data_IF_426942476982
#
_entry.id   IF_426942476982
#
_cell.length_a   1.000
_cell.length_b   1.000
_cell.length_c   1.000
_cell.angle_alpha   90.00
_cell.angle_beta   90.00
_cell.angle_gamma   90.00
#
_symmetry.space_group_name_H-M   'P 1'
#
loop_
_entity.id
_entity.type
_entity.pdbx_description
1 polymer ?
#
# COMPACT_ATOMS: atom_id res chain seq x y z
N UNK A 1 0.16 -2.40 -0.74
CA UNK A 1 -0.62 -1.15 0.34
C UNK A 1 -0.93 -2.01 1.39
N UNK A 2 -1.15 -1.54 2.62
CA UNK A 2 -0.79 -1.76 3.97
C UNK A 2 -1.82 -1.15 4.81
N UNK A 3 -2.40 -1.73 5.67
CA UNK A 3 -3.49 -0.98 6.40
C UNK A 3 -3.40 -1.80 8.21
N UNK A 4 -3.49 -0.77 9.29
CA UNK A 4 -3.13 -0.93 10.45
C UNK A 4 -3.99 -0.42 11.53
N UNK A 5 -4.85 -1.11 12.70
CA UNK A 5 -5.31 -0.40 13.64
C UNK A 5 -4.76 -1.40 15.07
N UNK A 6 -4.58 -0.12 16.16
CA UNK A 6 -3.92 -0.89 17.23
C UNK A 6 -5.31 -0.09 18.35
N UNK A 7 -5.96 -0.89 19.63
CA UNK A 7 -6.17 -0.22 20.91
C UNK A 7 -5.33 0.68 21.70
N UNK A 8 -5.84 2.16 21.71
CA UNK A 8 -5.52 3.24 22.86
C UNK A 8 -5.54 2.34 24.19
N UNK A 9 -3.95 2.73 24.57
CA UNK A 9 -3.78 2.78 25.83
C UNK A 9 -4.57 3.60 26.89
N UNK A 10 -4.63 3.18 28.54
CA UNK A 10 -5.81 3.93 29.32
C UNK A 10 -5.00 5.40 29.26
N UNK A 11 -3.84 5.86 29.22
CA UNK A 11 -3.38 6.70 29.45
C UNK A 11 -3.81 7.83 27.38
N UNK A 12 -3.63 7.07 26.76
CA UNK A 12 -4.02 7.76 26.00
C UNK A 12 -5.07 7.89 25.12
N UNK A 13 -6.51 7.31 25.87
CA UNK A 13 -7.70 7.58 26.07
C UNK A 13 -7.63 8.70 26.50
N UNK A 14 -7.19 9.47 27.76
CA UNK A 14 -7.53 11.05 27.64
C UNK A 14 -6.78 12.31 26.89
N UNK A 15 -6.23 11.73 25.53
CA UNK A 15 -5.61 12.78 25.27
C UNK A 15 -6.34 13.49 24.35
N UNK A 16 -6.10 14.61 23.79
CA UNK A 16 -7.38 15.10 22.89
C UNK A 16 -7.50 14.69 21.87
N UNK A 17 -8.45 14.82 21.01
CA UNK A 17 -8.86 14.13 19.41
C UNK A 17 -8.09 14.69 18.71
N UNK A 18 -6.81 16.13 18.69
CA UNK A 18 -5.87 15.95 17.86
C UNK A 18 -4.94 15.46 18.08
N UNK A 19 -4.56 14.76 19.40
CA UNK A 19 -3.31 14.46 19.42
C UNK A 19 -3.33 13.11 19.27
N UNK A 20 -4.66 12.10 19.74
CA UNK A 20 -4.94 10.84 18.93
C UNK A 20 -4.93 10.41 17.87
N UNK A 21 -5.26 11.52 16.83
CA UNK A 21 -4.72 11.16 15.39
C UNK A 21 -3.84 11.51 15.35
N UNK A 22 -2.61 12.38 15.54
CA UNK A 22 -1.42 12.32 15.03
C UNK A 22 -0.44 10.99 16.00
N UNK A 23 -1.16 10.75 16.85
CA UNK A 23 -0.57 8.95 17.59
C UNK A 23 -1.06 8.12 16.54
N UNK A 24 -2.09 7.81 16.19
CA UNK A 24 -2.41 7.07 14.96
C UNK A 24 -1.53 6.96 13.92
N UNK A 25 -1.14 7.97 13.52
CA UNK A 25 0.13 8.34 12.16
C UNK A 25 1.61 7.94 12.30
N UNK A 26 1.47 8.06 13.78
CA UNK A 26 2.78 8.03 14.69
C UNK A 26 2.93 6.24 14.22
N UNK A 27 2.11 5.83 15.00
CA UNK A 27 2.16 4.87 15.07
C UNK A 27 2.17 3.62 13.60
N UNK A 28 1.57 4.43 13.03
CA UNK A 28 1.53 3.40 11.09
C UNK A 28 2.94 3.92 11.13
N UNK A 29 3.45 5.05 11.17
CA UNK A 29 4.90 5.21 10.77
C UNK A 29 5.72 4.43 11.41
N UNK A 30 5.76 4.25 12.87
CA UNK A 30 6.50 2.93 13.81
C UNK A 30 6.21 1.87 13.64
N UNK A 31 5.58 1.29 12.81
CA UNK A 31 5.03 -0.19 12.48
C UNK A 31 5.95 -0.12 10.98
N UNK A 32 5.25 0.12 9.79
CA UNK A 32 5.96 0.48 8.90
C UNK A 32 7.17 1.43 8.34
N UNK A 33 8.26 1.39 9.78
CA UNK A 33 9.15 2.46 9.72
C UNK A 33 9.98 2.43 8.42
N UNK A 34 10.03 0.44 8.59
CA UNK A 34 11.07 -0.14 7.51
C UNK A 34 10.85 -0.11 6.15
N UNK A 35 9.47 0.41 5.79
CA UNK A 35 9.13 0.56 3.83
C UNK A 35 8.90 2.07 3.82
N UNK A 36 9.07 3.03 5.24
CA UNK A 36 9.18 4.65 5.10
C UNK A 36 9.83 5.26 5.17
N UNK A 37 10.79 4.56 6.27
CA UNK A 37 12.46 5.41 6.68
C UNK A 37 12.99 5.56 5.35
N UNK A 38 13.40 6.83 4.66
CA UNK A 38 14.01 7.76 3.88
C UNK A 38 13.59 8.43 2.88
N UNK A 39 14.15 8.51 2.17
CA UNK A 39 14.20 9.63 0.72
C UNK A 39 12.81 9.54 -0.07
N UNK A 40 12.37 8.09 -0.24
CA UNK A 40 11.31 7.86 -0.91
C UNK A 40 10.46 8.35 -0.50
N UNK A 41 9.12 9.01 -1.33
CA UNK A 41 8.02 10.26 -1.00
C UNK A 41 7.22 9.19 -0.79
N UNK A 42 5.62 9.47 0.32
CA UNK A 42 4.81 8.24 0.01
C UNK A 42 3.44 9.05 0.43
N UNK A 43 2.06 8.72 0.58
CA UNK A 43 1.17 9.36 1.04
C UNK A 43 0.20 8.66 2.37
N UNK A 44 0.24 9.58 3.23
CA UNK A 44 -0.65 9.08 4.63
C UNK A 44 -2.34 9.32 3.91
N UNK A 45 -3.26 8.66 4.03
CA UNK A 45 -4.61 8.62 3.78
C UNK A 45 -5.20 8.86 5.01
N UNK A 46 -6.02 9.34 5.60
CA UNK A 46 -6.88 9.98 6.79
C UNK A 46 -8.55 10.34 6.56
N UNK A 47 -8.76 9.74 7.16
CA UNK A 47 -11.03 10.23 7.09
C UNK A 47 -10.19 11.79 8.26
N UNK A 48 -9.56 12.02 8.89
CA UNK A 48 -9.31 13.35 9.44
C UNK A 48 -8.83 14.32 8.95
N UNK A 49 -9.77 15.73 8.83
CA UNK A 49 -9.21 16.54 7.98
C UNK A 49 -8.42 17.54 8.60
N UNK A 50 -8.08 17.69 9.99
CA UNK A 50 -7.02 18.59 11.19
C UNK A 50 -6.02 17.98 11.13
N UNK A 51 -5.74 16.62 10.21
CA UNK A 51 -4.01 16.30 10.34
C UNK A 51 -3.63 16.74 8.98
N UNK A 52 -3.88 17.17 7.90
CA UNK A 52 -3.86 17.75 7.02
C UNK A 52 -2.62 19.04 7.14
N UNK A 53 -3.11 19.43 8.62
CA UNK A 53 -2.75 20.93 9.11
C UNK A 53 -1.85 20.42 10.26
N UNK A 54 -1.76 19.63 11.27
CA UNK A 54 -1.32 19.40 12.36
C UNK A 54 -0.16 19.53 12.30
N UNK A 55 0.70 18.92 11.23
CA UNK A 55 2.46 19.41 11.64
C UNK A 55 2.57 20.71 11.18
N UNK A 56 1.48 21.47 10.85
CA UNK A 56 1.75 23.10 10.58
C UNK A 56 1.45 24.04 11.79
N UNK A 57 0.74 23.53 12.81
CA UNK A 57 -0.24 24.10 13.21
C UNK A 57 1.59 25.58 14.59
N UNK A 58 0.40 26.51 14.79
CA UNK A 58 1.60 27.66 15.43
C UNK A 58 1.21 27.28 17.20
N UNK A 59 0.31 26.38 17.23
CA UNK A 59 0.55 25.95 18.41
C UNK A 59 0.45 24.51 18.70
N UNK A 60 1.78 23.61 19.11
CA UNK A 60 1.92 22.29 19.16
C UNK A 60 1.96 22.16 20.73
N UNK A 61 1.79 20.82 21.40
CA UNK A 61 1.46 20.51 22.75
C UNK A 61 3.22 19.77 22.24
N UNK A 62 4.17 20.29 23.84
CA UNK A 62 5.32 19.32 23.82
C UNK A 62 5.42 17.82 23.15
N UNK A 63 4.31 16.67 23.70
CA UNK A 63 4.16 15.95 22.65
C UNK A 63 3.83 15.89 21.38
N UNK A 64 2.85 16.85 20.63
CA UNK A 64 3.16 17.00 19.45
C UNK A 64 4.87 17.03 18.49
N UNK A 65 5.26 18.34 19.55
CA UNK A 65 6.83 18.41 18.56
C UNK A 65 7.67 17.48 19.13
N UNK A 66 7.73 16.62 20.17
CA UNK A 66 8.38 15.48 19.95
C UNK A 66 8.18 14.12 18.37
N UNK A 67 6.72 14.39 18.42
CA UNK A 67 6.63 13.55 17.51
C UNK A 67 6.87 14.35 15.85
N UNK A 68 6.68 15.40 15.37
CA UNK A 68 7.23 16.25 14.54
C UNK A 68 8.43 15.89 14.05
N UNK A 69 9.55 16.26 15.49
CA UNK A 69 10.83 15.84 15.12
C UNK A 69 11.32 14.19 14.45
N UNK A 70 10.52 13.26 14.86
CA UNK A 70 9.89 11.75 14.42
C UNK A 70 9.42 11.77 13.11
N UNK A 71 9.05 12.44 12.85
CA UNK A 71 8.24 13.05 11.28
C UNK A 71 9.23 13.59 10.24
N UNK A 72 10.07 13.88 10.84
CA UNK A 72 10.85 14.53 10.29
C UNK A 72 12.25 13.31 9.16
N UNK A 73 11.95 12.28 9.82
CA UNK A 73 12.83 11.29 9.60
C UNK A 73 12.09 10.31 8.26
N UNK A 74 10.92 11.15 8.06
CA UNK A 74 9.76 10.35 6.60
C UNK A 74 9.69 11.60 5.86
N UNK A 75 9.54 11.18 4.53
CA UNK A 75 9.14 11.86 3.44
C UNK A 75 8.07 11.35 2.87
N UNK A 76 6.84 12.34 3.85
CA UNK A 76 5.27 12.24 3.16
C UNK A 76 4.74 12.87 3.30
N UNK A 77 3.61 12.99 2.30
CA UNK A 77 2.27 13.90 2.12
C UNK A 77 0.80 13.51 2.72
N UNK A 78 0.13 14.34 3.62
CA UNK A 78 -1.27 13.76 4.23
C UNK A 78 -2.17 14.06 3.13
N UNK A 79 -2.89 13.42 2.66
CA UNK A 79 -4.11 13.82 1.90
C UNK A 79 -5.50 13.30 2.91
N UNK A 80 -6.70 14.11 2.91
CA UNK A 80 -7.83 13.37 2.93
C UNK A 80 -9.01 12.95 2.21
N UNK A 81 -9.32 11.69 2.67
CA UNK A 81 -10.08 10.98 2.65
C UNK A 81 -11.39 11.00 2.73
N UNK A 82 -12.43 11.16 1.96
CA UNK A 82 -13.71 10.79 3.22
C UNK A 82 -14.18 9.81 3.71
N UNK A 83 -14.45 9.15 5.08
CA UNK A 83 -14.67 7.99 5.72
C UNK A 83 -15.82 7.27 4.65
N UNK A 84 -16.43 7.92 3.92
CA UNK A 84 -17.06 7.14 2.99
C UNK A 84 -16.37 6.45 1.49
N UNK A 85 -15.19 6.99 1.11
CA UNK A 85 -14.16 6.34 0.06
C UNK A 85 -13.37 5.59 1.12
N UNK A 86 -13.45 5.53 2.42
CA UNK A 86 -12.10 5.14 3.36
C UNK A 86 -12.67 3.71 3.98
N UNK A 87 -13.84 3.10 2.93
CA UNK A 87 -14.57 1.90 3.61
C UNK A 87 -13.34 0.53 4.57
N UNK A 88 -12.66 0.37 4.09
CA UNK A 88 -11.70 -0.65 4.76
C UNK A 88 -10.94 -0.33 6.24
N UNK A 89 -10.31 1.32 6.15
CA UNK A 89 -9.93 1.80 6.95
C UNK A 89 -11.46 1.73 7.99
N UNK A 90 -12.03 2.12 7.77
CA UNK A 90 -13.38 2.69 8.61
C UNK A 90 -14.33 1.29 8.66
N UNK A 91 -13.98 0.45 8.16
CA UNK A 91 -14.16 -0.90 8.95
C UNK A 91 -13.87 -1.44 9.79
N UNK A 92 -12.43 -1.04 9.79
CA UNK A 92 -11.65 -2.17 10.46
C UNK A 92 -11.17 -0.95 12.18
N UNK A 93 -11.79 0.20 11.71
CA UNK A 93 -12.28 1.26 13.20
C UNK A 93 -13.13 0.67 14.07
N UNK A 94 -14.11 0.61 13.23
CA UNK A 94 -15.92 0.48 13.85
C UNK A 94 -15.61 -1.03 14.33
N UNK A 95 -14.47 -2.07 14.70
CA UNK A 95 -14.80 -3.09 15.51
C UNK A 95 -14.85 -2.88 17.07
N UNK A 96 -16.15 -2.94 17.70
CA UNK A 96 -16.12 -3.24 19.04
C UNK A 96 -15.46 -3.59 20.18
N UNK A 97 -14.56 -4.65 19.77
CA UNK A 97 -13.11 -4.94 20.25
C UNK A 97 -12.11 -4.26 20.17
N UNK A 98 -12.26 -3.39 19.36
CA UNK A 98 -11.25 -2.12 18.74
C UNK A 98 -12.01 -0.66 19.18
N UNK A 99 -12.23 -0.62 20.66
CA UNK A 99 -12.32 0.90 20.83
C UNK A 99 -11.12 1.48 20.47
N UNK A 100 -11.84 3.09 19.38
CA UNK A 100 -11.18 3.71 18.67
C UNK A 100 -9.65 3.84 18.54
N UNK A 101 -9.35 2.88 17.49
CA UNK A 101 -8.32 2.76 16.30
C UNK A 101 -8.51 3.57 15.08
N UNK A 102 -7.54 4.64 15.03
CA UNK A 102 -7.19 5.52 14.13
C UNK A 102 -6.56 4.34 12.76
N UNK A 103 -6.96 4.70 11.88
CA UNK A 103 -6.24 4.21 10.55
C UNK A 103 -5.38 4.64 9.68
N UNK A 104 -3.95 4.76 9.73
CA UNK A 104 -3.32 5.46 8.63
C UNK A 104 -3.15 4.46 7.63
N UNK A 105 -3.54 4.57 6.33
CA UNK A 105 -3.38 3.70 5.16
C UNK A 105 -2.01 4.55 4.54
N UNK A 106 -1.02 3.86 4.18
CA UNK A 106 0.39 4.21 3.45
C UNK A 106 0.47 3.06 1.86
N UNK A 107 0.52 4.32 1.09
CA UNK A 107 1.30 3.91 -0.27
C UNK A 107 2.42 4.17 -0.58
N UNK A 108 3.12 3.13 -1.04
CA UNK A 108 4.66 3.35 -1.66
C UNK A 108 3.97 3.43 -3.27
N UNK A 109 4.55 4.35 -4.36
CA UNK A 109 4.56 4.67 -6.08
C UNK A 109 4.73 3.47 -6.75
N UNK A 110 5.04 2.03 -5.76
CA UNK A 110 5.30 1.19 -6.43
C UNK A 110 4.72 0.35 -7.28
N UNK A 111 3.29 0.29 -6.67
CA UNK A 111 2.22 -0.17 -7.50
C UNK A 111 1.39 1.03 -8.79
N UNK A 112 1.86 2.37 -8.34
CA UNK A 112 1.31 3.01 -9.49
C UNK A 112 2.44 3.09 -10.60
N UNK A 113 4.01 2.50 -10.75
CA UNK A 113 4.89 2.48 -11.50
C UNK A 113 4.85 0.86 -12.27
N UNK A 114 4.12 0.13 -11.22
CA UNK A 114 3.67 -1.27 -12.42
C UNK A 114 2.17 -0.62 -13.12
N UNK A 115 1.56 -0.03 -12.57
CA UNK A 115 0.41 0.08 -13.57
C UNK A 115 0.78 0.97 -14.35
N UNK A 116 1.80 1.99 -14.65
CA UNK A 116 2.45 2.91 -15.70
C UNK A 116 3.27 2.29 -16.71
N UNK A 117 4.00 0.72 -16.11
CA UNK A 117 4.88 0.33 -16.83
C UNK A 117 4.02 -0.71 -17.84
N UNK A 118 2.44 -1.37 -17.43
CA UNK A 118 2.01 -1.98 -18.30
C UNK A 118 1.87 -1.96 -19.66
N UNK A 119 2.02 -0.13 -20.15
CA UNK A 119 1.79 0.03 -21.11
C UNK A 119 2.93 -0.01 -22.12
N UNK A 120 3.93 -0.83 -21.67
CA UNK A 120 5.68 -0.40 -22.23
C UNK A 120 5.86 -2.04 -22.54
N UNK A 121 5.28 -2.80 -22.13
CA UNK A 121 4.90 -4.49 -22.19
C UNK A 121 3.92 -5.06 -23.38
N UNK A 122 4.74 -4.87 -24.53
CA UNK A 122 3.66 -5.45 -25.63
C UNK A 122 2.91 -6.84 -25.22
N UNK A 123 3.03 -7.17 -24.40
CA UNK A 123 2.48 -8.78 -24.29
C UNK A 123 1.47 -8.45 -22.95
N UNK A 124 1.57 -7.50 -22.18
CA UNK A 124 0.97 -7.35 -20.77
C UNK A 124 -0.18 -6.25 -21.25
N UNK A 125 0.20 -4.96 -22.28
CA UNK A 125 -0.65 -4.02 -22.84
C UNK A 125 -2.14 -5.08 -23.61
N UNK A 126 -1.24 -5.66 -24.34
CA UNK A 126 -2.22 -6.85 -24.84
C UNK A 126 -3.31 -7.54 -24.11
N UNK A 127 -3.05 -8.23 -23.16
CA UNK A 127 -3.52 -8.88 -21.79
C UNK A 127 -4.87 -7.50 -21.52
N UNK A 128 -4.00 -6.85 -21.03
CA UNK A 128 -5.06 -5.42 -20.05
C UNK A 128 -6.03 -4.95 -21.03
N UNK A 129 -5.42 -4.62 -22.59
CA UNK A 129 -6.83 -4.47 -23.26
C UNK A 129 -7.64 -5.48 -23.40
N UNK A 130 -7.11 -6.95 -23.47
CA UNK A 130 -8.47 -7.27 -23.44
C UNK A 130 -9.61 -7.80 -22.66
N UNK A 131 -8.90 -7.57 -21.21
CA UNK A 131 -9.96 -7.70 -19.80
C UNK A 131 -10.74 -6.55 -19.29
N UNK A 132 -10.48 -5.23 -20.03
CA UNK A 132 -11.00 -3.84 -20.14
C UNK A 132 -11.47 -3.58 -21.07
N UNK A 133 -11.78 -4.11 -22.38
CA UNK A 133 -12.57 -4.34 -23.68
C UNK A 133 -13.87 -4.36 -23.63
N UNK A 134 -14.86 -3.93 -23.32
CA UNK A 134 -16.41 -4.14 -23.64
C UNK A 134 -17.11 -5.22 -24.70
N UNK A 135 -16.76 -6.13 -24.47
CA UNK A 135 -17.27 -7.58 -25.49
C UNK A 135 -16.67 -7.44 -26.96
N UNK A 136 -16.82 -6.74 -27.61
CA UNK A 136 -16.73 -6.73 -28.98
C UNK A 136 -15.52 -6.83 -30.05
N UNK A 137 -14.49 -6.95 -29.24
CA UNK A 137 -13.31 -7.53 -29.83
C UNK A 137 -12.35 -8.68 -29.85
N UNK A 138 -13.10 -10.06 -30.07
CA UNK A 138 -12.73 -11.08 -29.34
C UNK A 138 -12.44 -11.69 -30.53
N UNK A 139 -11.05 -11.80 -31.02
CA UNK A 139 -10.13 -13.17 -31.07
C UNK A 139 -8.80 -12.83 -31.69
N UNK A 140 -8.47 -11.48 -32.02
CA UNK A 140 -7.15 -11.05 -32.98
C UNK A 140 -5.71 -10.63 -31.63
N UNK A 141 -6.26 -10.20 -30.44
CA UNK A 141 -5.20 -9.56 -30.03
C UNK A 141 -4.51 -10.26 -28.84
N UNK A 142 -4.61 -11.84 -28.80
CA UNK A 142 -3.85 -12.70 -27.93
C UNK A 142 -3.41 -13.86 -28.15
N UNK A 143 -1.91 -14.02 -27.90
CA UNK A 143 -1.73 -15.09 -28.48
C UNK A 143 -2.50 -16.34 -27.89
N UNK A 144 -2.15 -17.72 -28.69
CA UNK A 144 -2.67 -19.11 -28.40
C UNK A 144 -2.51 -19.10 -26.69
N UNK A 145 -0.89 -19.19 -26.19
CA UNK A 145 -0.57 -19.03 -24.88
C UNK A 145 -1.32 -18.02 -23.78
N UNK A 146 -1.79 -17.00 -24.63
CA UNK A 146 -2.23 -16.44 -23.60
C UNK A 146 -3.61 -16.68 -23.53
N UNK A 147 -4.81 -17.17 -24.30
CA UNK A 147 -5.96 -17.63 -24.69
C UNK A 147 -5.93 -18.71 -23.75
N UNK A 148 -5.08 -19.94 -23.42
CA UNK A 148 -5.43 -20.79 -22.92
C UNK A 148 -5.57 -20.43 -21.50
N UNK A 149 -4.61 -19.67 -20.75
CA UNK A 149 -4.56 -18.80 -19.60
C UNK A 149 -4.85 -17.89 -18.91
N UNK A 150 -5.69 -17.40 -19.66
CA UNK A 150 -6.69 -16.29 -19.72
C UNK A 150 -7.59 -16.33 -18.11
N UNK A 151 -8.34 -17.34 -17.99
CA UNK A 151 -9.12 -17.73 -16.53
C UNK A 151 -7.77 -17.62 -15.46
N UNK A 152 -7.05 -17.89 -15.41
CA UNK A 152 -5.93 -17.40 -14.60
C UNK A 152 -5.76 -15.51 -14.07
N UNK A 153 -6.26 -15.08 -15.45
CA UNK A 153 -5.65 -13.82 -15.52
C UNK A 153 -7.23 -12.64 -14.28
N UNK A 154 -6.97 -11.94 -13.77
CA UNK A 154 -7.85 -10.77 -13.01
C UNK A 154 -7.48 -9.12 -13.82
N UNK A 155 -8.36 -8.45 -13.79
CA UNK A 155 -7.34 -6.59 -14.12
C UNK A 155 -8.95 -6.09 -12.49
N UNK A 156 -8.11 -5.92 -11.79
CA UNK A 156 -8.53 -4.88 -10.69
C UNK A 156 -7.81 -3.91 -10.16
N UNK A 157 -8.21 -2.94 -10.10
CA UNK A 157 -7.60 -1.96 -9.43
C UNK A 157 -6.49 -1.04 -10.48
N UNK A 158 -6.50 -1.56 -11.17
CA UNK A 158 -6.12 -0.65 -12.21
C UNK A 158 -4.44 -1.78 -12.33
N UNK A 159 -4.31 -2.88 -11.86
CA UNK A 159 -3.14 -4.00 -11.54
C UNK A 159 -3.66 -5.34 -12.15
N UNK A 160 -2.79 -6.09 -12.92
CA UNK A 160 -3.33 -7.63 -13.46
C UNK A 160 -2.82 -8.04 -12.69
N UNK A 161 -3.43 -9.04 -12.03
CA UNK A 161 -3.77 -10.57 -11.17
C UNK A 161 -3.21 -11.50 -12.10
N UNK A 162 -2.37 -12.69 -11.62
CA UNK A 162 -2.53 -13.87 -12.00
C UNK A 162 -2.66 -14.61 -10.69
N UNK A 163 -3.27 -16.35 -10.98
CA UNK A 163 -3.30 -16.80 -10.28
C UNK A 163 -3.12 -18.24 -10.74
N UNK A 164 -1.93 -18.99 -10.02
CA UNK A 164 -1.58 -20.44 -10.63
C UNK A 164 -2.26 -21.42 -10.38
N UNK A 165 -2.99 -21.58 -9.36
CA UNK A 165 -4.03 -22.21 -8.60
C UNK A 165 -5.07 -22.06 -8.61
N UNK A 166 -6.73 -22.46 -8.56
CA UNK A 166 -8.01 -21.48 -8.07
C UNK A 166 -7.75 -21.01 -6.22
N UNK A 167 -7.09 -21.99 -5.44
CA UNK A 167 -6.71 -21.74 -4.11
C UNK A 167 -5.74 -21.09 -3.52
N UNK A 168 -4.71 -20.80 -4.43
CA UNK A 168 -3.59 -20.06 -4.38
C UNK A 168 -3.65 -18.41 -4.21
N UNK A 169 -3.46 -17.51 -3.39
CA UNK A 169 -3.59 -16.20 -3.61
C UNK A 169 -3.42 -15.34 -4.89
N UNK A 170 -3.53 -14.69 -5.78
CA UNK A 170 -3.78 -14.06 -6.72
C UNK A 170 -2.17 -13.00 -6.71
N UNK A 171 -1.35 -13.07 -7.50
CA UNK A 171 -0.48 -12.37 -7.28
C UNK A 171 -0.46 -11.02 -8.29
N UNK A 172 0.59 -10.22 -8.50
CA UNK A 172 0.62 -8.87 -9.21
C UNK A 172 1.38 -9.62 -9.79
N UNK A 173 1.25 -9.35 -11.30
CA UNK A 173 1.74 -9.40 -12.33
C UNK A 173 2.91 -8.16 -12.97
N UNK A 174 4.51 -8.40 -12.96
CA UNK A 174 5.03 -7.36 -12.95
C UNK A 174 5.73 -7.36 -14.42
N UNK A 175 5.36 -6.33 -15.29
CA UNK A 175 5.97 -6.01 -16.29
C UNK A 175 7.43 -6.37 -16.60
N UNK A 176 7.93 -6.45 -17.46
CA UNK A 176 9.24 -7.00 -17.76
C UNK A 176 10.44 -5.35 -17.89
N UNK A 177 10.45 -5.21 -16.52
CA UNK A 177 11.41 -3.97 -16.58
C UNK A 177 12.31 -4.13 -15.41
N UNK A 178 13.14 -4.05 -15.66
CA UNK A 178 14.35 -4.56 -14.78
C UNK A 178 14.48 -3.44 -13.39
N UNK A 179 14.65 -2.15 -13.58
CA UNK A 179 13.99 -0.98 -12.41
C UNK A 179 13.76 -1.25 -11.30
N UNK A 180 12.01 -1.71 -11.98
CA UNK A 180 10.44 -2.02 -11.38
C UNK A 180 11.15 -3.35 -10.42
N UNK A 181 11.45 -4.44 -10.88
CA UNK A 181 12.20 -5.64 -10.16
C UNK A 181 12.81 -5.35 -9.32
N UNK A 182 14.19 -5.15 -9.70
CA UNK A 182 15.08 -4.06 -8.81
C UNK A 182 14.29 -3.41 -7.82
N UNK A 183 14.02 -3.02 -7.64
CA UNK A 183 13.04 -2.17 -6.43
C UNK A 183 12.02 -2.67 -5.78
N UNK A 184 11.52 -3.90 -6.40
CA UNK A 184 10.42 -5.09 -5.91
C UNK A 184 11.28 -5.59 -4.61
N UNK A 185 12.61 -6.39 -5.10
CA UNK A 185 13.44 -7.02 -4.35
C UNK A 185 14.31 -6.19 -3.09
N UNK A 186 14.65 -5.23 -3.61
CA UNK A 186 15.25 -4.09 -2.64
C UNK A 186 14.00 -3.72 -1.56
N UNK A 187 13.20 -3.45 -1.83
CA UNK A 187 11.90 -3.47 -1.04
C UNK A 187 11.64 -4.34 -0.22
N UNK A 188 11.86 -5.45 -0.72
CA UNK A 188 11.77 -7.01 -0.07
C UNK A 188 12.62 -7.50 1.15
N UNK A 189 13.92 -7.31 0.68
CA UNK A 189 15.10 -7.16 1.08
C UNK A 189 15.24 -6.19 2.38
N UNK A 190 14.59 -5.07 2.35
CA UNK A 190 15.31 -4.30 3.32
C UNK A 190 14.21 -3.95 4.34
N UNK A 191 13.00 -5.27 4.30
CA UNK A 191 12.06 -5.36 5.52
C UNK A 191 12.71 -6.15 6.93
N UNK A 192 12.53 -5.52 7.70
CA UNK A 192 13.15 -5.80 8.94
C UNK A 192 12.43 -7.08 9.37
N UNK A 193 11.16 -7.30 9.11
CA UNK A 193 10.53 -8.50 9.75
C UNK A 193 11.41 -9.72 9.37
N UNK A 194 12.80 -9.56 8.80
CA UNK A 194 13.54 -10.45 8.21
C UNK A 194 14.92 -10.54 8.23
N UNK A 195 15.02 -10.55 9.74
CA UNK A 195 16.78 -10.54 9.98
C UNK A 195 17.67 -11.81 9.28
N UNK A 196 18.56 -10.83 8.37
CA UNK A 196 19.50 -11.11 7.11
C UNK A 196 18.86 -12.26 6.77
N UNK A 197 18.18 -12.46 6.49
CA UNK A 197 16.98 -13.78 5.51
C UNK A 197 17.68 -13.78 3.93
N UNK A 198 18.63 -14.56 3.92
CA UNK A 198 19.49 -14.50 2.70
C UNK A 198 18.48 -14.66 1.15
N UNK A 199 19.23 -14.58 0.06
CA UNK A 199 18.43 -14.64 -1.39
C UNK A 199 16.98 -15.24 -1.38
N UNK A 200 17.48 -16.34 -0.86
CA UNK A 200 15.91 -17.55 -1.40
C UNK A 200 14.52 -16.96 -0.19
N UNK A 201 14.70 -16.57 0.82
CA UNK A 201 13.28 -15.61 1.72
C UNK A 201 13.03 -14.55 1.20
N UNK A 202 13.60 -13.31 0.56
CA UNK A 202 13.36 -12.46 0.03
C UNK A 202 12.99 -12.96 -1.26
N UNK A 203 12.89 -13.99 -2.28
CA UNK A 203 12.38 -14.67 -3.25
C UNK A 203 10.97 -15.11 -3.15
N UNK A 204 10.89 -15.81 -1.62
CA UNK A 204 9.92 -16.59 -1.47
C UNK A 204 8.95 -15.16 -0.91
N UNK A 205 9.74 -14.11 -0.50
CA UNK A 205 8.10 -12.95 0.56
C UNK A 205 7.81 -12.56 -1.24
N UNK A 206 8.30 -11.91 -2.23
CA UNK A 206 8.61 -11.55 -3.48
C UNK A 206 7.42 -12.35 -4.05
N UNK A 207 7.42 -13.27 -4.05
CA UNK A 207 6.90 -14.84 -4.84
C UNK A 207 5.61 -15.12 -4.21
N UNK A 208 5.01 -14.73 -3.35
CA UNK A 208 3.62 -15.01 -2.26
C UNK A 208 3.14 -13.68 -3.18
N UNK A 209 3.27 -12.62 -3.11
CA UNK A 209 2.72 -11.23 -3.63
C UNK A 209 2.86 -10.69 -5.58
N UNK A 210 3.99 -11.40 -5.78
CA UNK A 210 4.15 -11.07 -7.32
C UNK A 210 4.90 -11.99 -8.16
N UNK A 211 4.69 -11.37 -9.48
CA UNK A 211 4.64 -13.47 -10.20
C UNK A 211 5.22 -12.29 -12.24
#
# INVERSE_FOLDING_TARGET
>A
MSLQSRQLKAAERNYPVHDNELLAMKYALVKFRVHLLGSRPFVIYTDHASLRTATNSPRLSQRMTRWLSFFAEYNFRVEYKPGKLNVLADALSRRPDYELAHITRVTTDLYDRIRMAYRNDESLASLVRFLTAVKEAKSEWLSPRQRSRLHRYDWQDGLLYYRVEPHEPPRVVVPNDEDLKFDILQEAHDAPSSGHLGREKTFLSVSQVFC
#
